data_IF_150316532589
#
_entry.id   IF_150316532589
#
_cell.length_a   1.000
_cell.length_b   1.000
_cell.length_c   1.000
_cell.angle_alpha   90.00
_cell.angle_beta   90.00
_cell.angle_gamma   90.00
#
_symmetry.space_group_name_H-M   'P 1'
#
loop_
_entity.id
_entity.type
_entity.pdbx_description
1 polymer ?
#
# COMPACT_ATOMS: atom_id res chain seq x y z
N UNK A 1 20.84 -43.33 -8.84
CA UNK A 1 21.22 -42.91 -7.60
C UNK A 1 20.38 -41.53 -7.61
N UNK A 2 18.55 -41.60 -7.42
CA UNK A 2 17.99 -40.48 -7.74
C UNK A 2 17.59 -40.25 -6.21
N UNK A 3 17.23 -39.04 -6.25
CA UNK A 3 16.15 -38.16 -5.64
C UNK A 3 16.35 -37.71 -4.13
N UNK A 4 17.64 -36.46 -4.34
CA UNK A 4 18.63 -35.96 -3.31
C UNK A 4 17.34 -34.16 -4.19
N UNK A 5 18.27 -34.46 -5.60
CA UNK A 5 18.32 -33.02 -6.44
C UNK A 5 16.29 -32.26 -6.65
N UNK A 6 15.17 -33.55 -6.36
CA UNK A 6 13.94 -33.52 -6.24
C UNK A 6 13.33 -32.64 -5.28
N UNK A 7 13.96 -33.26 -4.36
CA UNK A 7 13.59 -32.74 -2.58
C UNK A 7 13.65 -31.60 -2.81
N UNK A 8 14.81 -30.84 -3.13
CA UNK A 8 14.94 -29.32 -2.79
C UNK A 8 14.51 -28.38 -3.50
N UNK A 9 14.21 -29.15 -4.79
CA UNK A 9 13.32 -28.26 -6.06
C UNK A 9 11.58 -28.39 -5.24
N UNK A 10 10.82 -28.84 -4.81
CA UNK A 10 9.94 -29.10 -4.24
C UNK A 10 9.72 -28.13 -2.67
N UNK A 11 10.60 -27.66 -2.03
CA UNK A 11 10.81 -27.04 -0.85
C UNK A 11 10.87 -25.44 -1.40
N UNK A 12 11.59 -25.48 -2.37
CA UNK A 12 11.34 -23.75 -2.95
C UNK A 12 10.60 -23.57 -4.22
N UNK A 13 9.46 -24.06 -3.45
CA UNK A 13 8.27 -23.47 -4.47
C UNK A 13 7.90 -21.99 -3.42
N UNK A 14 8.56 -21.05 -3.58
CA UNK A 14 8.53 -20.14 -3.47
C UNK A 14 7.76 -19.81 -4.68
N UNK A 15 5.79 -20.02 -3.75
CA UNK A 15 4.70 -19.66 -4.82
C UNK A 15 5.25 -18.47 -4.67
N UNK A 16 5.79 -17.68 -5.59
CA UNK A 16 5.85 -16.83 -6.08
C UNK A 16 4.42 -16.02 -6.80
N UNK A 17 3.93 -15.44 -5.48
CA UNK A 17 2.36 -14.78 -5.67
C UNK A 17 2.83 -13.81 -6.64
N UNK A 18 1.74 -14.34 -7.75
CA UNK A 18 2.03 -13.47 -8.97
C UNK A 18 1.70 -12.28 -8.89
N UNK A 19 1.08 -11.67 -7.82
CA UNK A 19 -0.14 -10.46 -7.49
C UNK A 19 0.86 -9.39 -6.56
N UNK A 20 2.20 -9.47 -6.69
CA UNK A 20 3.17 -8.53 -5.78
C UNK A 20 3.69 -7.81 -6.80
N UNK A 21 3.28 -7.86 -7.58
CA UNK A 21 3.76 -6.40 -9.11
C UNK A 21 3.39 -5.16 -9.04
N UNK A 22 3.09 -4.59 -8.01
CA UNK A 22 2.36 -3.03 -8.19
C UNK A 22 3.28 -2.59 -7.11
N UNK A 23 3.96 -1.24 -7.49
CA UNK A 23 4.20 -0.56 -5.97
C UNK A 23 3.42 -0.36 -5.31
N UNK A 24 1.87 -0.29 -5.56
CA UNK A 24 0.71 -0.04 -4.76
C UNK A 24 0.52 -0.92 -3.82
N UNK A 25 0.52 -2.41 -3.18
CA UNK A 25 0.95 -3.23 -2.81
C UNK A 25 2.16 -3.04 -1.58
N UNK A 26 3.03 -3.00 -2.26
CA UNK A 26 4.66 -2.36 -1.35
C UNK A 26 4.15 -1.60 -0.27
N UNK A 27 3.25 -0.48 -1.26
CA UNK A 27 3.66 0.79 -0.19
C UNK A 27 2.28 0.70 0.75
N UNK A 28 1.12 0.01 0.11
CA UNK A 28 -0.01 -0.39 1.16
C UNK A 28 0.85 -1.15 2.74
N UNK A 29 1.66 -2.49 2.62
CA UNK A 29 1.72 -3.24 3.03
C UNK A 29 3.14 -2.14 4.44
N UNK A 30 3.95 -1.33 3.65
CA UNK A 30 4.32 -0.04 4.50
C UNK A 30 4.27 0.27 5.41
N UNK A 31 2.76 1.17 4.45
CA UNK A 31 2.06 1.95 5.46
C UNK A 31 1.36 1.36 6.63
N UNK A 32 0.42 0.41 6.18
CA UNK A 32 0.07 -0.19 7.43
C UNK A 32 0.67 -1.17 8.06
N UNK A 33 1.85 -1.62 7.86
CA UNK A 33 2.77 -2.11 8.74
C UNK A 33 3.41 -0.73 9.64
N UNK A 34 3.36 0.12 9.23
CA UNK A 34 3.98 1.63 9.93
C UNK A 34 2.60 2.05 10.97
N UNK A 35 1.57 2.08 10.19
CA UNK A 35 0.67 2.47 11.08
C UNK A 35 0.14 1.35 12.47
N UNK A 36 0.36 0.16 12.20
CA UNK A 36 0.15 -0.66 13.20
C UNK A 36 -1.36 -1.01 12.98
N UNK A 37 -2.05 -0.89 11.66
CA UNK A 37 -3.09 -1.03 11.04
C UNK A 37 -3.69 -2.18 10.25
N UNK A 38 -2.62 -3.09 10.14
CA UNK A 38 -2.98 -4.24 9.18
C UNK A 38 -4.14 -5.30 8.86
N UNK A 39 -4.83 -5.08 9.67
CA UNK A 39 -6.43 -5.58 9.25
C UNK A 39 -7.09 -4.69 8.32
N UNK A 40 -6.50 -3.30 8.14
CA UNK A 40 -7.20 -2.43 7.42
C UNK A 40 -6.28 -2.49 6.03
N UNK A 41 -5.35 -3.51 5.45
CA UNK A 41 -5.07 -3.35 4.76
C UNK A 41 -5.10 -3.52 3.20
N UNK A 42 -6.34 -4.02 2.78
CA UNK A 42 -7.51 -3.66 1.58
C UNK A 42 -8.13 -2.31 1.56
N UNK A 43 -8.44 -1.87 2.59
CA UNK A 43 -8.61 -0.48 2.51
C UNK A 43 -7.74 0.47 2.33
N UNK A 44 -6.35 0.40 2.55
CA UNK A 44 -5.54 1.41 2.10
C UNK A 44 -5.02 1.23 0.81
N UNK A 45 -4.88 -0.18 0.30
CA UNK A 45 -5.10 -0.58 -1.01
C UNK A 45 -5.99 -0.06 -2.00
N UNK A 46 -7.37 -0.12 -1.76
CA UNK A 46 -8.29 0.82 -2.21
C UNK A 46 -8.18 2.20 -2.63
N UNK A 47 -7.77 2.68 -1.55
CA UNK A 47 -7.08 4.07 -1.47
C UNK A 47 -6.09 4.73 -2.44
N UNK A 48 -5.24 3.70 -2.06
CA UNK A 48 -3.93 3.68 -2.82
C UNK A 48 -4.55 4.40 -4.24
N UNK A 49 -4.68 2.95 -4.57
CA UNK A 49 -5.47 2.61 -6.03
C UNK A 49 -6.16 3.95 -6.99
N UNK A 50 -6.75 4.40 -5.55
CA UNK A 50 -7.41 5.87 -6.56
C UNK A 50 -7.13 6.88 -6.19
N UNK A 51 -5.37 7.08 -5.26
CA UNK A 51 -4.86 8.59 -5.64
C UNK A 51 -3.67 8.58 -6.00
N UNK A 52 -3.03 7.24 -6.53
CA UNK A 52 -2.06 6.56 -6.87
C UNK A 52 -0.64 6.34 -5.61
N UNK A 53 0.21 5.68 -5.96
CA UNK A 53 1.31 5.93 -5.02
C UNK A 53 2.11 7.09 -4.79
N UNK A 54 2.23 7.85 -5.69
CA UNK A 54 2.83 8.94 -5.40
C UNK A 54 2.64 10.10 -4.25
N UNK A 55 0.97 9.97 -4.53
CA UNK A 55 0.26 10.81 -3.23
C UNK A 55 0.47 10.32 -2.15
N UNK A 56 0.06 8.71 -1.99
CA UNK A 56 0.55 7.92 -1.07
C UNK A 56 1.81 8.32 -0.39
N UNK A 57 2.73 8.60 -0.89
CA UNK A 57 4.11 8.09 -0.57
C UNK A 57 4.01 9.75 0.21
N UNK A 58 3.62 10.61 -0.58
CA UNK A 58 4.39 12.17 0.37
C UNK A 58 2.98 12.29 1.67
N UNK A 59 1.56 11.61 1.45
CA UNK A 59 0.95 12.08 2.70
C UNK A 59 1.59 10.93 3.98
N UNK A 60 1.85 9.76 3.32
CA UNK A 60 2.78 9.01 4.53
C UNK A 60 3.99 10.02 5.00
N UNK A 61 4.69 10.34 4.15
CA UNK A 61 5.79 11.27 4.60
C UNK A 61 5.17 12.45 5.53
N UNK A 62 4.62 13.40 5.12
CA UNK A 62 4.20 14.38 6.37
C UNK A 62 3.50 13.70 7.45
N UNK A 63 2.65 12.56 7.52
CA UNK A 63 2.05 11.90 8.52
C UNK A 63 3.18 11.34 9.41
N UNK A 64 4.20 10.64 8.78
CA UNK A 64 5.51 10.32 9.86
C UNK A 64 6.32 11.62 9.99
N UNK A 65 6.29 12.79 9.48
CA UNK A 65 6.88 13.96 10.47
C UNK A 65 5.77 14.58 11.44
N UNK A 66 4.37 14.73 10.96
CA UNK A 66 3.58 15.15 12.32
C UNK A 66 3.46 13.94 13.49
N UNK A 67 4.29 13.70 13.57
CA UNK A 67 4.09 12.96 14.68
C UNK A 67 2.55 12.91 15.67
N UNK A 68 1.56 12.36 14.68
CA UNK A 68 0.21 11.93 15.47
C UNK A 68 -0.28 10.91 15.93
N UNK A 69 -0.87 11.06 16.89
CA UNK A 69 -1.48 9.81 18.00
C UNK A 69 -2.52 9.13 16.96
N UNK A 70 -2.81 9.40 16.30
CA UNK A 70 -3.84 8.57 14.95
C UNK A 70 -3.12 8.68 13.89
N UNK A 71 -2.33 8.43 12.93
CA UNK A 71 -1.74 8.37 11.54
C UNK A 71 -2.18 7.74 10.66
N UNK A 72 -3.11 6.65 10.93
CA UNK A 72 -4.42 6.03 9.81
C UNK A 72 -5.11 6.77 9.79
N UNK A 73 -5.86 7.41 10.56
CA UNK A 73 -7.25 8.41 10.53
C UNK A 73 -6.68 9.65 9.91
N UNK A 74 -5.66 10.55 9.91
CA UNK A 74 -4.86 11.47 8.98
C UNK A 74 -4.76 10.90 7.76
N UNK A 75 -3.95 9.71 7.29
CA UNK A 75 -4.15 9.31 6.14
C UNK A 75 -5.23 9.12 5.15
N UNK A 76 -6.57 8.49 5.80
CA UNK A 76 -8.21 8.54 5.13
C UNK A 76 -8.41 9.79 4.99
N UNK A 77 -8.09 11.09 6.12
CA UNK A 77 -8.49 12.00 5.67
C UNK A 77 -7.67 13.04 4.38
N UNK A 78 -6.57 12.75 4.78
CA UNK A 78 -5.73 13.26 3.66
C UNK A 78 -6.15 13.02 2.48
N UNK A 79 -5.66 11.68 1.98
CA UNK A 79 -6.65 11.02 0.95
C UNK A 79 -7.44 11.21 0.26
N UNK A 80 -8.71 11.63 1.13
CA UNK A 80 -9.97 11.85 0.39
C UNK A 80 -10.04 13.32 0.07
N UNK A 81 -8.88 13.80 0.32
CA UNK A 81 -8.81 15.46 -0.13
C UNK A 81 -8.03 15.56 -1.18
N UNK A 82 -7.20 14.92 -1.63
CA UNK A 82 -6.49 14.86 -2.66
C UNK A 82 -7.64 13.77 -3.80
N UNK A 83 -8.35 12.81 -3.48
CA UNK A 83 -9.21 12.55 -4.01
C UNK A 83 -10.51 13.58 -4.84
N UNK A 84 -10.91 14.16 -4.00
CA UNK A 84 -11.91 15.30 -3.76
C UNK A 84 -11.30 16.46 -5.10
N UNK A 85 -9.98 17.04 -4.86
CA UNK A 85 -9.60 18.03 -5.55
C UNK A 85 -9.19 17.52 -7.15
N UNK A 86 -8.64 16.23 -6.56
CA UNK A 86 -8.82 15.54 -8.81
C UNK A 86 -9.84 15.73 -9.60
N UNK A 87 -10.99 15.79 -8.83
CA UNK A 87 -12.54 15.84 -9.05
C UNK A 87 -12.65 17.40 -9.83
N UNK A 88 -12.62 18.27 -9.08
CA UNK A 88 -12.82 19.49 -8.93
C UNK A 88 -11.63 20.49 -10.42
N UNK A 89 -10.18 20.34 -10.48
CA UNK A 89 -9.75 20.24 -11.68
C UNK A 89 -10.62 19.96 -13.28
N UNK A 90 -10.52 18.16 -13.00
CA UNK A 90 -11.95 17.83 -14.01
C UNK A 90 -13.11 17.87 -14.42
N UNK A 91 -13.73 19.06 -13.17
CA UNK A 91 -15.15 19.91 -13.97
C UNK A 91 -15.07 21.47 -14.08
N UNK A 92 -13.61 21.43 -14.43
CA UNK A 92 -13.78 22.95 -14.74
C UNK A 92 -12.95 23.36 -16.34
N UNK A 93 -12.76 22.01 -16.72
CA UNK A 93 -12.46 21.90 -18.47
C UNK A 93 -13.96 21.43 -19.18
#
# INVERSE_FOLDING_TARGET
>A
MDNLSSLIKNKIDVKKNKNIHSEVHYWTDVISSAFGERKKFAMYLGIIKKIGVSQARQIFAEIKDSNVSSPGKLFFWKAKQVNNKDKEVKNKE
#
